data_IF_709137716105
#
_entry.id   IF_709137716105
#
_cell.length_a   1.000
_cell.length_b   1.000
_cell.length_c   1.000
_cell.angle_alpha   90.00
_cell.angle_beta   90.00
_cell.angle_gamma   90.00
#
_symmetry.space_group_name_H-M   'P 1'
#
loop_
_entity.id
_entity.type
_entity.pdbx_description
1 polymer ?
#
# COMPACT_ATOMS: atom_id res chain seq x y z
N UNK A 1 29.38 -29.79 38.74
CA UNK A 1 28.50 -28.59 39.04
C UNK A 1 28.65 -27.00 38.15
N UNK A 2 28.20 -26.81 37.87
CA UNK A 2 28.12 -25.66 36.83
C UNK A 2 28.12 -23.93 37.76
N UNK A 3 29.09 -23.44 37.88
CA UNK A 3 29.36 -22.76 38.45
C UNK A 3 28.76 -20.92 37.17
N UNK A 4 27.31 -19.95 37.69
CA UNK A 4 27.37 -18.81 36.88
C UNK A 4 28.24 -18.03 36.87
N UNK A 5 28.47 -16.75 36.00
CA UNK A 5 28.09 -15.76 35.97
C UNK A 5 28.37 -15.03 34.60
N UNK A 6 26.57 -14.42 34.23
CA UNK A 6 26.66 -12.86 33.82
C UNK A 6 27.77 -12.07 33.45
N UNK A 7 27.36 -12.00 32.03
CA UNK A 7 28.11 -10.88 30.80
C UNK A 7 27.10 -9.47 31.22
N UNK A 8 27.81 -8.88 32.21
CA UNK A 8 27.52 -7.13 32.00
C UNK A 8 28.41 -6.45 30.47
N UNK A 9 27.94 -5.53 30.04
CA UNK A 9 27.93 -4.48 29.52
C UNK A 9 29.58 -4.28 28.63
N UNK A 10 29.96 -4.59 27.36
CA UNK A 10 31.28 -3.95 26.52
C UNK A 10 30.26 -2.19 26.26
N UNK A 11 31.76 -1.63 26.66
CA UNK A 11 31.30 0.29 25.75
C UNK A 11 31.97 -0.37 24.55
N UNK A 12 31.37 0.29 23.38
CA UNK A 12 32.35 0.49 22.12
C UNK A 12 33.46 1.65 22.01
N UNK A 13 34.27 1.72 22.33
CA UNK A 13 35.29 2.41 22.22
C UNK A 13 36.63 2.49 21.10
N UNK A 14 36.50 2.78 19.67
CA UNK A 14 37.24 3.03 18.98
C UNK A 14 38.65 2.57 19.28
N UNK A 15 39.57 1.25 18.48
CA UNK A 15 40.98 1.25 18.41
C UNK A 15 41.07 0.05 17.97
N UNK A 16 40.63 -0.38 16.42
CA UNK A 16 41.11 -1.31 15.86
C UNK A 16 43.14 -1.76 15.43
N UNK A 17 43.20 -2.52 16.08
CA UNK A 17 44.90 -3.14 15.21
C UNK A 17 44.15 -3.90 13.92
N UNK A 18 45.37 -3.30 13.07
CA UNK A 18 45.22 -3.73 11.73
C UNK A 18 45.27 -5.79 11.30
N UNK A 19 44.81 -6.58 12.47
CA UNK A 19 44.85 -7.82 12.22
C UNK A 19 44.14 -8.99 12.24
N UNK A 20 42.47 -8.15 12.40
CA UNK A 20 41.78 -9.71 11.94
C UNK A 20 40.99 -9.67 10.76
N UNK A 21 41.94 -9.73 9.72
CA UNK A 21 41.28 -10.15 8.19
C UNK A 21 41.10 -11.60 8.15
N UNK A 22 40.93 -12.27 8.72
CA UNK A 22 41.55 -14.01 8.76
C UNK A 22 40.16 -14.61 9.50
N UNK A 23 38.94 -14.10 9.67
CA UNK A 23 37.94 -14.90 9.92
C UNK A 23 36.35 -14.26 8.88
N UNK A 24 36.56 -14.28 8.09
CA UNK A 24 36.00 -14.70 6.93
C UNK A 24 36.19 -16.29 6.23
N UNK A 25 36.40 -17.06 6.46
CA UNK A 25 36.75 -18.28 5.94
C UNK A 25 34.88 -18.73 5.19
N UNK A 26 34.91 -18.87 4.18
CA UNK A 26 33.72 -19.61 3.65
C UNK A 26 33.39 -20.50 3.92
N UNK A 27 32.48 -21.31 4.46
CA UNK A 27 32.14 -23.03 4.43
C UNK A 27 30.79 -23.09 2.91
N UNK A 28 31.07 -24.02 2.36
CA UNK A 28 30.62 -23.72 0.41
C UNK A 28 31.20 -22.85 -0.32
N UNK A 29 31.67 -23.67 -1.09
CA UNK A 29 32.30 -23.45 -2.64
C UNK A 29 31.30 -23.20 -3.74
N UNK A 30 30.85 -22.12 -4.15
CA UNK A 30 29.93 -22.16 -5.51
C UNK A 30 28.63 -21.55 -5.19
N UNK A 31 28.48 -20.23 -4.64
CA UNK A 31 27.30 -19.65 -5.06
C UNK A 31 27.35 -18.24 -4.93
N UNK A 32 28.47 -17.43 -4.74
CA UNK A 32 28.75 -15.79 -4.22
C UNK A 32 28.10 -14.71 -5.54
N UNK A 33 27.86 -15.37 -6.66
CA UNK A 33 26.77 -14.49 -7.59
C UNK A 33 25.18 -14.93 -7.52
N UNK A 34 24.82 -16.01 -6.68
CA UNK A 34 23.28 -16.40 -6.06
C UNK A 34 22.85 -15.50 -5.09
N UNK A 35 24.15 -15.55 -3.74
CA UNK A 35 23.71 -14.88 -2.37
C UNK A 35 24.46 -13.44 -2.89
N UNK A 36 24.65 -12.96 -3.79
CA UNK A 36 24.62 -11.57 -4.40
C UNK A 36 23.50 -11.41 -4.79
N UNK A 37 22.95 -12.16 -5.83
CA UNK A 37 21.37 -12.00 -6.54
C UNK A 37 20.45 -11.49 -5.48
N UNK A 38 20.03 -12.74 -4.71
CA UNK A 38 18.88 -12.72 -3.66
C UNK A 38 19.50 -11.53 -2.76
N UNK A 39 20.77 -11.44 -2.16
CA UNK A 39 20.32 -9.68 -1.22
C UNK A 39 20.41 -8.64 -2.16
N UNK A 40 20.57 -8.35 -3.69
CA UNK A 40 19.85 -7.63 -4.35
C UNK A 40 18.59 -7.54 -4.26
N UNK A 41 18.20 -8.48 -4.69
CA UNK A 41 16.66 -8.51 -5.02
C UNK A 41 15.69 -8.06 -3.62
N UNK A 42 16.58 -8.71 -2.52
CA UNK A 42 15.93 -8.15 -1.06
C UNK A 42 15.93 -7.07 -1.00
N UNK A 43 17.38 -5.75 -0.97
CA UNK A 43 17.63 -4.77 -0.90
C UNK A 43 16.50 -3.93 -1.93
N UNK A 44 16.42 -4.28 -2.99
CA UNK A 44 15.53 -3.23 -3.75
C UNK A 44 14.19 -3.45 -3.30
N UNK A 45 13.66 -4.71 -3.01
CA UNK A 45 12.50 -4.91 -2.40
C UNK A 45 12.56 -4.13 -0.56
N UNK A 46 13.53 -3.98 -0.49
CA UNK A 46 13.23 -3.51 1.14
C UNK A 46 13.24 -1.96 1.41
N UNK A 47 14.15 -1.31 -0.07
CA UNK A 47 14.05 0.11 -0.70
C UNK A 47 12.86 0.85 -1.06
N UNK A 48 12.02 -0.11 -2.03
CA UNK A 48 10.72 0.10 -2.39
C UNK A 48 9.37 0.12 -1.26
N UNK A 49 9.65 -0.84 -0.24
CA UNK A 49 9.08 -0.90 0.71
C UNK A 49 9.25 0.49 1.75
N UNK A 50 10.53 0.85 1.96
CA UNK A 50 10.92 2.27 2.51
C UNK A 50 10.70 3.50 1.88
N UNK A 51 10.54 3.41 0.66
CA UNK A 51 10.00 4.28 0.00
C UNK A 51 8.73 5.48 0.65
N UNK A 52 7.72 4.07 -0.20
CA UNK A 52 6.19 4.15 -0.13
C UNK A 52 6.18 4.41 1.34
N UNK A 53 6.73 4.20 2.74
CA UNK A 53 6.35 3.95 3.47
C UNK A 53 6.98 5.70 4.10
N UNK A 54 7.94 6.11 3.52
CA UNK A 54 8.39 7.37 3.84
C UNK A 54 7.71 8.22 3.19
N UNK A 55 7.00 8.25 1.65
CA UNK A 55 6.02 8.78 1.23
C UNK A 55 4.94 9.29 1.87
N UNK A 56 4.54 8.31 2.49
CA UNK A 56 3.01 8.29 4.18
C UNK A 56 4.03 8.40 5.07
N UNK A 57 5.33 9.24 5.44
CA UNK A 57 5.10 9.24 6.52
C UNK A 57 5.50 8.57 7.77
N UNK A 58 5.43 7.05 7.23
CA UNK A 58 5.81 5.74 8.08
C UNK A 58 7.29 5.42 8.33
N UNK A 59 7.25 5.71 8.96
CA UNK A 59 8.53 4.92 9.53
C UNK A 59 8.81 2.98 9.58
N UNK A 60 9.60 2.53 8.89
CA UNK A 60 9.91 0.91 8.62
C UNK A 60 9.53 0.44 10.00
N UNK A 61 10.35 1.33 11.20
CA UNK A 61 10.92 0.39 11.92
C UNK A 61 9.83 0.63 13.22
N UNK A 62 8.69 1.61 13.01
CA UNK A 62 7.75 1.45 13.42
C UNK A 62 6.38 0.54 12.88
N UNK A 63 6.32 -0.05 12.22
CA UNK A 63 5.69 -0.94 11.29
C UNK A 63 5.24 -2.56 12.39
N UNK A 64 4.34 -1.84 13.71
CA UNK A 64 3.97 -2.83 14.77
C UNK A 64 3.14 -3.21 14.66
N UNK A 65 2.39 -3.31 13.89
CA UNK A 65 0.90 -4.74 13.62
C UNK A 65 1.08 -5.01 12.36
N UNK A 66 0.43 -6.28 12.58
CA UNK A 66 0.50 -7.72 10.88
C UNK A 66 -0.44 -7.18 10.00
N UNK A 67 -1.38 -5.84 10.08
CA UNK A 67 -1.79 -5.53 8.83
C UNK A 67 -1.12 -4.27 8.30
N UNK A 68 -0.08 -3.18 8.66
CA UNK A 68 0.79 -2.13 7.85
C UNK A 68 1.61 -3.21 7.23
N UNK A 69 2.16 -3.86 7.91
CA UNK A 69 2.92 -5.06 6.90
C UNK A 69 2.40 -5.00 5.71
N UNK A 70 1.18 -5.96 5.35
CA UNK A 70 -0.06 -6.57 3.87
C UNK A 70 0.22 -5.30 3.33
N UNK A 71 -0.67 -4.15 4.40
CA UNK A 71 -0.93 -2.83 3.35
C UNK A 71 0.28 -2.29 2.58
N UNK A 72 1.62 -2.79 3.31
CA UNK A 72 3.04 -1.69 2.32
C UNK A 72 3.39 -3.06 1.41
N UNK A 73 2.61 -4.08 1.44
CA UNK A 73 2.75 -5.17 -0.12
C UNK A 73 1.97 -4.86 -1.05
N UNK A 74 1.12 -3.98 -0.47
CA UNK A 74 -0.01 -3.63 -1.80
C UNK A 74 1.03 -3.49 -3.05
N UNK A 75 0.06 -3.73 -4.19
CA UNK A 75 0.90 -3.07 -5.71
C UNK A 75 -0.42 -2.45 -6.11
N UNK A 76 0.35 -1.83 -7.51
CA UNK A 76 -0.94 -1.07 -7.90
C UNK A 76 -1.76 -1.89 -8.50
N UNK A 77 -3.41 -1.82 -9.10
CA UNK A 77 -4.52 -2.58 -9.14
C UNK A 77 -3.85 -3.42 -10.52
N UNK A 78 -3.66 -3.03 -11.55
CA UNK A 78 -3.12 -2.48 -13.11
C UNK A 78 -1.65 -3.61 -13.04
N UNK A 79 -0.80 -3.70 -12.13
CA UNK A 79 0.07 -4.47 -12.03
C UNK A 79 -0.11 -6.10 -11.82
N UNK A 80 -0.55 -6.28 -10.79
CA UNK A 80 -0.90 -7.12 -10.20
C UNK A 80 -1.15 -8.95 -10.51
N UNK A 81 -0.44 -9.50 -10.63
CA UNK A 81 -0.20 -10.52 -11.15
C UNK A 81 -1.91 -12.11 -10.43
N UNK A 82 -1.51 -11.83 -9.26
CA UNK A 82 -2.76 -12.02 -8.74
C UNK A 82 -4.65 -11.82 -8.95
N UNK A 83 -4.53 -10.37 -9.35
CA UNK A 83 -5.33 -9.89 -9.71
C UNK A 83 -6.11 -9.75 -11.11
N UNK A 84 -5.65 -10.79 -12.03
CA UNK A 84 -5.59 -10.97 -13.27
C UNK A 84 -7.01 -11.50 -13.62
N UNK A 85 -7.86 -11.61 -12.79
CA UNK A 85 -9.51 -11.48 -12.55
C UNK A 85 -10.00 -10.88 -11.40
N UNK A 86 -10.85 -9.81 -11.34
CA UNK A 86 -11.54 -9.37 -10.47
C UNK A 86 -13.27 -9.72 -10.66
N UNK A 87 -13.59 -10.21 -9.41
CA UNK A 87 -15.05 -10.03 -9.59
C UNK A 87 -15.99 -8.73 -9.23
N UNK A 88 -16.48 -8.20 -9.90
CA UNK A 88 -17.23 -6.91 -8.99
C UNK A 88 -17.55 -7.60 -7.59
N UNK A 89 -18.03 -8.32 -7.09
CA UNK A 89 -18.82 -9.06 -6.33
C UNK A 89 -17.82 -8.71 -5.07
N UNK A 90 -15.95 -9.00 -5.28
CA UNK A 90 -14.77 -9.23 -4.34
C UNK A 90 -14.53 -7.46 -4.56
N UNK A 91 -14.61 -6.78 -5.44
CA UNK A 91 -14.31 -5.03 -5.21
C UNK A 91 -15.45 -4.42 -4.43
N UNK A 92 -16.68 -4.49 -4.52
CA UNK A 92 -18.07 -4.29 -3.67
C UNK A 92 -17.44 -4.77 -2.74
N UNK A 93 -17.74 -3.28 -1.47
CA UNK A 93 -17.51 -3.88 0.10
C UNK A 93 -16.34 -3.78 0.39
N UNK A 94 -15.13 -3.82 -0.08
CA UNK A 94 -13.68 -3.97 0.20
C UNK A 94 -13.49 -2.59 0.99
N UNK A 95 -12.42 -3.28 2.04
CA UNK A 95 -12.17 -1.98 2.92
C UNK A 95 -11.04 -1.37 1.96
N UNK A 96 -11.01 0.36 1.96
CA UNK A 96 -10.17 1.07 1.59
C UNK A 96 -9.10 1.44 2.67
N UNK A 97 -8.19 1.45 2.45
CA UNK A 97 -7.36 2.23 3.72
C UNK A 97 -6.36 2.74 3.48
N UNK A 98 -5.38 3.55 3.87
CA UNK A 98 -4.19 4.14 3.74
C UNK A 98 -2.92 3.21 4.17
N UNK A 99 -1.49 3.54 4.06
CA UNK A 99 -0.54 3.13 4.44
C UNK A 99 -0.37 3.01 5.75
N UNK A 100 -0.81 4.54 6.65
CA UNK A 100 -1.02 4.18 8.22
C UNK A 100 -1.78 3.25 8.85
N UNK A 101 -2.33 2.82 8.15
CA UNK A 101 -3.69 1.66 8.25
C UNK A 101 -4.81 2.74 9.09
N UNK A 102 -5.06 3.73 8.71
CA UNK A 102 -6.57 4.49 8.93
C UNK A 102 -7.31 3.82 7.82
N UNK A 103 -8.94 3.56 8.54
CA UNK A 103 -9.80 3.53 7.35
C UNK A 103 -10.39 4.67 6.86
N UNK A 104 -10.37 4.36 5.22
CA UNK A 104 -11.15 5.53 4.61
C UNK A 104 -12.59 5.39 3.77
N UNK A 105 -12.95 4.17 4.37
CA UNK A 105 -14.10 3.22 3.57
C UNK A 105 -14.27 2.34 3.08
N UNK A 106 -15.21 1.80 2.42
CA UNK A 106 -15.69 0.82 1.43
C UNK A 106 -15.91 0.95 0.24
N UNK A 107 -15.46 0.46 -0.75
CA UNK A 107 -16.17 0.59 -2.23
C UNK A 107 -17.62 0.10 -1.95
N UNK A 108 -18.12 1.02 -2.43
CA UNK A 108 -19.97 1.16 -2.69
C UNK A 108 -20.18 0.72 -4.20
N UNK A 109 -19.49 1.36 -4.99
CA UNK A 109 -19.74 1.11 -6.31
C UNK A 109 -18.55 1.18 -7.33
N UNK A 110 -18.56 1.13 -8.47
CA UNK A 110 -17.71 0.88 -9.77
C UNK A 110 -18.12 1.38 -11.08
N UNK A 111 -17.38 2.15 -11.87
CA UNK A 111 -17.57 2.87 -12.74
C UNK A 111 -16.83 2.31 -14.22
N UNK A 112 -17.70 2.07 -15.07
CA UNK A 112 -16.73 1.48 -16.28
C UNK A 112 -17.16 2.43 -17.62
N UNK A 113 -16.00 2.43 -17.89
CA UNK A 113 -16.56 3.12 -19.34
C UNK A 113 -16.40 1.88 -20.64
N UNK A 114 -18.31 1.80 -20.81
CA UNK A 114 -18.36 0.73 -21.98
C UNK A 114 -18.25 0.73 -23.02
N UNK A 115 -17.31 1.89 -23.46
CA UNK A 115 -16.95 1.51 -25.14
C UNK A 115 -15.51 1.07 -24.93
N UNK A 116 -14.30 1.57 -23.60
CA UNK A 116 -13.20 0.23 -23.54
C UNK A 116 -13.09 -0.74 -22.39
N UNK A 117 -14.27 -1.33 -21.87
CA UNK A 117 -14.74 -2.01 -20.85
C UNK A 117 -13.69 -2.23 -19.81
N UNK A 118 -13.19 -0.75 -19.10
CA UNK A 118 -11.97 -0.46 -18.27
C UNK A 118 -12.72 0.54 -17.34
N UNK A 119 -12.38 -0.08 -15.89
CA UNK A 119 -13.08 0.73 -14.75
C UNK A 119 -12.00 2.01 -15.07
N UNK A 120 -13.05 3.15 -14.90
CA UNK A 120 -12.56 4.60 -14.77
C UNK A 120 -12.65 4.79 -12.85
N UNK A 121 -13.50 4.60 -12.40
CA UNK A 121 -13.55 4.95 -10.71
C UNK A 121 -13.84 3.59 -9.91
N UNK A 122 -13.49 3.77 -8.54
CA UNK A 122 -14.25 3.23 -7.96
C UNK A 122 -15.15 4.09 -6.77
N UNK A 123 -15.98 4.33 -6.34
CA UNK A 123 -16.71 4.70 -5.40
C UNK A 123 -16.65 4.49 -4.06
N UNK A 124 -16.06 5.29 -3.39
CA UNK A 124 -15.71 4.99 -1.69
C UNK A 124 -16.81 5.62 -0.95
N UNK A 125 -17.42 4.55 -0.17
CA UNK A 125 -18.37 5.48 0.94
C UNK A 125 -17.72 5.33 1.97
N UNK A 126 -17.58 6.49 2.52
CA UNK A 126 -16.95 7.07 3.99
C UNK A 126 -18.22 7.41 5.45
N UNK A 127 -17.79 7.41 6.14
CA UNK A 127 -18.62 7.81 7.49
C UNK A 127 -19.60 7.07 7.26
N UNK A 128 -20.90 7.50 8.03
CA UNK A 128 -22.27 7.15 8.45
C UNK A 128 -22.31 5.47 9.02
N UNK A 129 -23.47 4.49 9.05
CA UNK A 129 -23.67 3.14 9.71
C UNK A 129 -24.75 2.43 8.34
N UNK A 130 -23.57 1.58 8.11
CA UNK A 130 -24.80 0.87 6.72
C UNK A 130 -25.56 1.20 5.59
N UNK A 131 -25.51 2.37 5.02
CA UNK A 131 -25.69 3.06 3.72
C UNK A 131 -26.61 4.44 4.28
N UNK A 132 -26.40 4.86 5.57
CA UNK A 132 -27.10 5.82 6.19
C UNK A 132 -26.09 7.06 6.50
N UNK A 133 -26.21 7.93 6.15
CA UNK A 133 -25.19 9.45 6.12
C UNK A 133 -24.14 9.17 5.81
N UNK A 134 -23.92 8.03 4.75
CA UNK A 134 -22.52 7.79 4.09
C UNK A 134 -22.23 9.32 2.96
N UNK A 135 -21.19 9.46 2.87
CA UNK A 135 -20.45 10.35 1.98
C UNK A 135 -19.62 9.37 0.69
N UNK A 136 -19.92 9.81 -0.46
CA UNK A 136 -19.74 9.29 -1.57
C UNK A 136 -17.98 9.57 -2.42
N UNK A 137 -17.27 9.42 -2.31
CA UNK A 137 -15.82 10.42 -3.21
C UNK A 137 -15.75 8.97 -4.70
N UNK A 138 -15.45 9.16 -5.80
CA UNK A 138 -15.18 8.95 -6.93
C UNK A 138 -13.75 9.17 -6.62
N UNK A 139 -12.78 7.63 -6.88
CA UNK A 139 -11.43 7.38 -7.24
C UNK A 139 -11.07 6.94 -8.51
N UNK A 140 -10.26 7.26 -8.69
CA UNK A 140 -9.52 6.95 -10.41
C UNK A 140 -9.10 5.74 -9.77
N UNK A 141 -9.30 4.54 -11.00
CA UNK A 141 -8.84 3.31 -10.13
C UNK A 141 -7.71 2.88 -10.16
N UNK A 142 -6.81 3.62 -11.21
CA UNK A 142 -5.28 3.52 -10.93
C UNK A 142 -4.52 4.55 -9.81
N UNK A 143 -5.56 5.02 -9.14
CA UNK A 143 -4.78 5.29 -7.97
C UNK A 143 -4.89 4.17 -6.48
N UNK A 144 -5.83 3.17 -6.71
CA UNK A 144 -5.52 2.07 -6.15
C UNK A 144 -4.58 1.11 -6.07
N UNK A 145 -4.07 0.67 -5.15
CA UNK A 145 -3.04 -0.33 -4.86
C UNK A 145 -4.56 -1.63 -4.03
N UNK A 146 -3.52 -2.81 -4.28
CA UNK A 146 -4.62 -4.29 -3.32
C UNK A 146 -3.62 -4.70 -3.00
N UNK A 147 -3.50 -5.41 -1.78
CA UNK A 147 -3.25 -6.68 -1.02
C UNK A 147 -3.19 -7.54 -1.46
N UNK A 148 -1.96 -8.17 -1.60
CA UNK A 148 -2.35 -9.98 -1.94
C UNK A 148 -3.34 -10.13 -1.24
N UNK A 149 -4.31 -11.24 -2.38
CA UNK A 149 -5.56 -12.26 -2.26
C UNK A 149 -6.45 -10.79 -1.78
N UNK A 150 -6.45 -9.97 -2.44
CA UNK A 150 -7.69 -8.54 -2.30
C UNK A 150 -8.80 -8.41 -1.18
N UNK A 151 -8.31 -8.68 -0.04
CA UNK A 151 -8.84 -8.54 0.86
C UNK A 151 -8.81 -6.77 1.72
N UNK A 152 -7.91 -5.68 1.26
CA UNK A 152 -7.83 -4.28 1.02
C UNK A 152 -7.92 -3.78 -0.22
N UNK A 153 -8.20 -2.63 -0.04
CA UNK A 153 -7.79 -1.47 -1.29
C UNK A 153 -6.83 -0.50 -0.54
N UNK A 154 -5.87 -0.54 -1.04
CA UNK A 154 -4.75 0.70 -0.38
C UNK A 154 -5.09 2.23 -1.16
N UNK A 155 -4.85 3.40 -0.63
CA UNK A 155 -5.00 4.33 -0.82
C UNK A 155 -4.34 5.44 -0.37
N UNK A 156 -2.75 5.70 -1.42
CA UNK A 156 -1.60 6.59 -0.70
C UNK A 156 -2.53 8.24 0.19
N UNK A 157 -3.43 8.36 0.32
CA UNK A 157 -3.79 9.46 0.89
C UNK A 157 -4.08 9.62 2.58
N UNK A 158 -4.14 10.56 3.00
CA UNK A 158 -4.69 10.77 4.64
C UNK A 158 -6.40 10.89 4.44
N UNK A 159 -6.87 10.79 5.33
CA UNK A 159 -8.27 10.93 5.56
C UNK A 159 -8.84 12.15 5.49
N UNK A 160 -8.23 12.86 5.81
CA UNK A 160 -8.17 14.74 5.33
C UNK A 160 -8.19 14.80 4.27
N UNK A 161 -7.36 14.49 3.28
CA UNK A 161 -7.37 14.66 2.03
C UNK A 161 -8.41 13.99 1.25
N UNK A 162 -8.68 12.75 1.62
CA UNK A 162 -10.01 12.11 1.33
C UNK A 162 -11.23 13.33 1.63
N UNK A 163 -11.33 13.77 2.54
CA UNK A 163 -12.27 14.76 2.46
C UNK A 163 -12.70 15.70 2.20
N UNK A 164 -11.61 16.34 1.40
CA UNK A 164 -11.98 17.33 0.84
C UNK A 164 -12.10 17.04 -1.01
N UNK A 165 -11.93 15.80 -1.14
CA UNK A 165 -12.40 15.27 -2.37
C UNK A 165 -13.64 15.41 -2.71
N UNK A 166 -13.83 15.88 -4.51
CA UNK A 166 -15.38 16.22 -4.65
C UNK A 166 -16.63 14.89 -4.22
N UNK A 167 -17.52 15.14 -3.46
CA UNK A 167 -18.53 14.07 -3.16
C UNK A 167 -19.40 14.01 -4.71
N UNK A 168 -19.73 13.11 -4.22
CA UNK A 168 -20.71 12.00 -5.83
C UNK A 168 -21.95 11.56 -5.23
N UNK A 169 -22.80 11.87 -6.08
CA UNK A 169 -24.32 11.27 -5.89
C UNK A 169 -24.04 9.77 -6.49
N UNK A 170 -23.92 8.59 -5.29
CA UNK A 170 -23.62 7.05 -6.18
C UNK A 170 -25.07 7.07 -6.83
N UNK A 171 -26.30 7.49 -6.82
CA UNK A 171 -27.91 7.28 -7.95
C UNK A 171 -27.08 7.80 -9.19
N UNK A 172 -26.56 8.74 -9.60
CA UNK A 172 -26.74 10.13 -10.48
C UNK A 172 -24.77 9.55 -11.40
N UNK A 173 -24.36 9.10 -10.42
CA UNK A 173 -22.80 9.33 -10.77
C UNK A 173 -22.48 8.29 -11.58
N UNK A 174 -22.25 8.72 -13.12
CA UNK A 174 -22.43 7.74 -14.41
C UNK A 174 -23.64 8.33 -15.34
N UNK A 175 -24.42 9.28 -15.03
CA UNK A 175 -25.62 9.43 -16.11
C UNK A 175 -24.45 10.55 -17.27
N UNK A 176 -24.94 10.34 -18.41
CA UNK A 176 -23.74 11.03 -19.17
C UNK A 176 -23.86 12.28 -18.87
N UNK A 177 -25.76 13.15 -18.91
CA UNK A 177 -25.41 14.41 -18.74
C UNK A 177 -24.62 14.97 -17.76
N UNK A 178 -24.25 15.01 -16.82
CA UNK A 178 -23.34 15.56 -15.53
C UNK A 178 -21.54 14.84 -15.49
N UNK A 179 -21.75 13.23 -16.09
CA UNK A 179 -20.66 12.91 -15.79
C UNK A 179 -19.15 13.65 -16.51
N UNK A 180 -19.51 14.03 -17.43
CA UNK A 180 -18.09 14.84 -17.83
C UNK A 180 -17.65 16.27 -17.11
N UNK A 181 -19.09 16.80 -16.40
CA UNK A 181 -18.30 17.79 -15.10
C UNK A 181 -17.93 17.55 -14.02
N UNK A 182 -18.26 16.32 -13.84
CA UNK A 182 -17.57 15.74 -12.70
C UNK A 182 -16.34 14.69 -12.76
N UNK A 183 -16.37 14.10 -14.04
CA UNK A 183 -14.64 13.65 -14.55
C UNK A 183 -13.55 14.96 -14.43
N UNK A 184 -13.94 15.99 -14.91
CA UNK A 184 -13.50 17.12 -14.83
C UNK A 184 -12.82 17.28 -13.30
N UNK A 185 -13.91 17.53 -12.53
CA UNK A 185 -13.69 17.74 -10.95
C UNK A 185 -12.97 17.07 -10.58
N UNK A 186 -13.05 15.53 -10.47
CA UNK A 186 -12.59 14.75 -9.65
C UNK A 186 -11.23 14.62 -10.04
N UNK A 187 -10.89 14.71 -11.61
CA UNK A 187 -9.48 14.63 -12.36
C UNK A 187 -8.58 15.51 -11.64
N UNK A 188 -9.19 16.80 -11.97
CA UNK A 188 -8.58 18.00 -11.79
C UNK A 188 -8.01 18.16 -9.91
N UNK A 189 -8.75 17.06 -8.73
CA UNK A 189 -8.56 16.81 -7.95
C UNK A 189 -7.29 15.91 -7.60
N UNK A 190 -7.46 14.75 -8.42
CA UNK A 190 -6.89 13.73 -8.38
C UNK A 190 -5.67 13.48 -9.06
N UNK A 191 -5.26 14.79 -9.70
CA UNK A 191 -4.00 15.02 -10.75
C UNK A 191 -2.91 15.89 -9.76
N UNK A 192 -3.62 16.50 -8.57
CA UNK A 192 -2.75 17.69 -7.55
C UNK A 192 -1.93 17.24 -6.92
N UNK A 193 -1.78 15.80 -6.81
CA UNK A 193 -0.59 14.98 -5.51
C UNK A 193 0.07 14.67 -6.43
#
# INVERSE_FOLDING_TARGET
MVANQSIRGVKIGRRFPRLWGQFCTPIHRGDEEGCAYIVGILDQTYQDYAARLDEAGVEPANVTNWRQEQLALAQPVGESEELQRLNVDNITGTDVRNLQDENLGSVSDIVIDPRTGQVTYAVVARGGFLGFGEEHVAVPWNQFRATPGLNTLVLDVTTETLEQAPAVDPNTFGDPASFAQQDEQIGQFWNRG
#
